data_IF_486495387513
#
_entry.id   IF_486495387513
#
_cell.length_a   1.000
_cell.length_b   1.000
_cell.length_c   1.000
_cell.angle_alpha   90.00
_cell.angle_beta   90.00
_cell.angle_gamma   90.00
#
_symmetry.space_group_name_H-M   'P 1'
#
loop_
_entity.id
_entity.type
_entity.pdbx_description
1 polymer ?
#
# COMPACT_ATOMS: atom_id res chain seq x y z
N UNK A 1 13.47 -14.94 -4.19
CA UNK A 1 12.92 -13.62 -3.95
C UNK A 1 12.34 -13.91 -2.35
N UNK A 2 12.96 -13.41 -1.31
CA UNK A 2 12.25 -13.94 -0.03
C UNK A 2 11.78 -12.60 0.58
N UNK A 3 10.71 -12.22 0.71
CA UNK A 3 10.25 -11.52 1.68
C UNK A 3 10.03 -12.08 3.03
N UNK A 4 10.32 -11.26 3.98
CA UNK A 4 10.11 -11.43 5.53
C UNK A 4 9.05 -10.59 6.30
N UNK A 5 8.36 -11.73 6.96
CA UNK A 5 7.44 -11.14 7.65
C UNK A 5 7.82 -11.25 9.51
N UNK A 6 7.77 -9.90 9.59
CA UNK A 6 8.08 -10.23 10.98
C UNK A 6 7.34 -9.13 12.08
N UNK A 7 7.48 -8.66 13.60
CA UNK A 7 6.52 -8.07 14.44
C UNK A 7 5.54 -8.82 14.01
N UNK A 8 4.93 -9.97 14.41
CA UNK A 8 3.57 -10.79 14.44
C UNK A 8 2.62 -10.11 13.41
N UNK A 9 3.38 -9.96 11.75
CA UNK A 9 2.57 -9.86 10.70
C UNK A 9 3.12 -8.19 10.28
N UNK A 10 3.02 -7.65 10.83
CA UNK A 10 3.33 -6.20 10.73
C UNK A 10 4.51 -5.57 10.18
N UNK A 11 5.55 -6.14 9.84
CA UNK A 11 6.49 -5.67 9.27
C UNK A 11 7.17 -6.63 8.24
N UNK A 12 7.34 -5.77 7.09
CA UNK A 12 7.86 -6.00 5.93
C UNK A 12 9.06 -5.70 5.24
N UNK A 13 10.26 -6.87 5.16
CA UNK A 13 11.28 -6.75 4.53
C UNK A 13 12.40 -7.62 3.79
N UNK A 14 13.63 -7.69 2.95
CA UNK A 14 13.46 -8.57 2.38
C UNK A 14 13.60 -8.07 0.77
N UNK A 15 13.17 -8.85 0.09
CA UNK A 15 13.08 -8.94 -1.43
C UNK A 15 11.85 -9.13 -1.91
N UNK A 16 10.56 -8.87 -2.58
CA UNK A 16 9.45 -9.19 -2.86
C UNK A 16 8.45 -8.66 -2.36
N UNK A 17 7.07 -8.92 -2.58
CA UNK A 17 6.11 -8.06 -2.07
C UNK A 17 4.99 -9.24 -1.32
N UNK A 18 4.10 -8.28 -0.09
CA UNK A 18 3.04 -9.26 0.41
C UNK A 18 2.04 -8.71 0.52
N UNK A 19 0.87 -9.11 0.43
CA UNK A 19 -0.90 -9.23 0.36
C UNK A 19 -1.36 -8.54 2.14
N UNK A 20 -1.92 -8.49 2.37
CA UNK A 20 -2.81 -8.16 3.41
C UNK A 20 -3.31 -9.72 3.23
N UNK A 21 -4.16 -9.77 4.93
CA UNK A 21 -4.76 -11.41 4.68
C UNK A 21 -5.89 -10.82 4.28
N UNK A 22 -6.93 -10.15 4.57
CA UNK A 22 -7.94 -9.98 4.29
C UNK A 22 -8.58 -8.59 2.57
N UNK A 23 -8.82 -8.93 1.76
CA UNK A 23 -9.63 -8.13 0.94
C UNK A 23 -10.31 -7.38 1.27
N UNK A 24 -10.25 -6.08 0.85
CA UNK A 24 -10.85 -4.81 1.02
C UNK A 24 -12.18 -4.91 0.32
N UNK A 25 -13.40 -5.29 1.15
CA UNK A 25 -14.83 -5.91 0.79
C UNK A 25 -15.65 -4.27 1.36
N UNK A 26 -14.84 -3.51 2.23
CA UNK A 26 -15.95 -2.61 2.83
C UNK A 26 -15.71 -1.32 2.23
N UNK A 27 -17.15 -0.16 1.97
CA UNK A 27 -17.69 0.95 1.07
C UNK A 27 -16.37 1.61 1.12
N UNK A 28 -15.14 1.58 2.11
CA UNK A 28 -13.85 2.73 2.26
C UNK A 28 -13.06 2.23 3.32
N UNK A 29 -12.25 2.11 2.82
CA UNK A 29 -10.88 1.51 3.49
C UNK A 29 -9.57 2.23 3.53
N UNK A 30 -8.93 2.23 5.19
CA UNK A 30 -8.02 3.40 5.41
C UNK A 30 -7.21 2.39 5.81
N UNK A 31 -5.72 2.29 5.71
CA UNK A 31 -4.60 1.80 6.22
C UNK A 31 -3.29 2.67 5.90
N UNK A 32 -2.40 2.73 7.10
CA UNK A 32 -1.00 3.33 7.10
C UNK A 32 0.03 2.67 7.15
N UNK A 33 1.39 2.96 6.00
CA UNK A 33 2.44 2.31 5.92
C UNK A 33 3.68 3.20 6.45
N UNK A 34 4.69 2.98 7.73
CA UNK A 34 5.37 3.73 8.22
C UNK A 34 6.72 3.29 7.51
N UNK A 35 7.32 4.12 7.10
CA UNK A 35 8.78 3.77 6.14
C UNK A 35 9.80 3.69 7.15
N UNK A 36 10.49 2.86 7.34
CA UNK A 36 10.80 2.36 8.56
C UNK A 36 12.70 2.69 8.02
N UNK A 37 12.74 2.41 6.60
CA UNK A 37 13.91 2.45 6.42
C UNK A 37 14.31 2.30 5.05
N UNK A 38 14.75 3.08 4.02
CA UNK A 38 14.42 3.94 2.78
C UNK A 38 15.27 2.05 1.71
N UNK A 39 14.84 2.70 0.38
CA UNK A 39 15.76 1.39 -0.50
C UNK A 39 14.44 1.49 -1.44
N UNK A 40 14.09 0.00 -2.47
CA UNK A 40 13.52 -0.11 -3.28
C UNK A 40 12.20 -1.17 -2.53
N UNK A 41 11.14 0.29 -2.72
CA UNK A 41 9.63 -0.34 -1.33
C UNK A 41 8.24 0.77 -2.88
N UNK A 42 7.19 -0.35 -2.40
CA UNK A 42 5.71 -0.18 -3.18
C UNK A 42 5.42 -0.30 -2.24
N UNK A 43 3.71 0.80 -2.47
CA UNK A 43 2.64 0.56 -1.21
C UNK A 43 1.21 1.21 -1.98
N UNK A 44 0.70 0.08 -2.01
CA UNK A 44 -0.69 0.51 -2.78
C UNK A 44 -1.82 -0.85 -2.23
N UNK A 45 -2.21 -1.14 -3.56
CA UNK A 45 -3.19 -2.06 -4.03
C UNK A 45 -2.75 -3.47 -4.83
N UNK A 46 -2.90 -4.80 -4.40
CA UNK A 46 -3.23 -5.22 -5.30
C UNK A 46 -3.78 -6.53 -5.21
N UNK A 47 -4.54 -7.07 -6.61
CA UNK A 47 -4.83 -8.87 -6.79
C UNK A 47 -4.26 -9.93 -5.97
N UNK A 48 -4.23 -10.50 -5.91
CA UNK A 48 -3.72 -12.41 -5.31
C UNK A 48 -2.80 -12.68 -6.64
N UNK A 49 -3.15 -12.27 -7.65
CA UNK A 49 -2.57 -12.32 -9.56
C UNK A 49 -1.46 -11.37 -9.55
N UNK A 50 -1.22 -10.58 -8.36
CA UNK A 50 -0.01 -9.81 -8.38
C UNK A 50 1.36 -10.31 -8.82
N UNK A 51 2.38 -9.83 -9.06
CA UNK A 51 4.06 -10.64 -9.09
C UNK A 51 4.50 -10.09 -7.59
N UNK A 52 4.36 -10.94 -6.83
CA UNK A 52 4.83 -10.46 -5.70
C UNK A 52 6.47 -10.83 -5.62
N UNK A 53 7.01 -11.81 -6.68
CA UNK A 53 8.38 -11.65 -6.52
C UNK A 53 9.26 -10.54 -6.88
N UNK A 54 8.61 -9.27 -7.18
CA UNK A 54 9.24 -7.98 -7.65
C UNK A 54 8.88 -6.89 -7.32
N UNK A 55 9.72 -6.48 -5.92
CA UNK A 55 9.50 -4.72 -6.23
C UNK A 55 9.61 -3.83 -7.18
N UNK A 56 9.22 -2.71 -7.46
CA UNK A 56 8.26 -2.06 -6.35
C UNK A 56 6.40 -2.52 -6.49
N UNK A 57 6.34 -3.66 -7.48
CA UNK A 57 5.20 -3.62 -7.73
C UNK A 57 4.85 -2.82 -9.41
N UNK A 58 3.73 -2.84 -9.78
CA UNK A 58 2.97 -1.76 -10.56
C UNK A 58 3.26 -2.08 -12.03
N UNK A 59 4.37 -3.50 -12.08
CA UNK A 59 4.74 -3.25 -13.29
C UNK A 59 3.61 -4.80 -14.15
N UNK A 60 2.51 -5.06 -13.54
CA UNK A 60 1.28 -5.65 -14.03
C UNK A 60 0.25 -5.54 -13.69
N UNK A 61 -0.98 -5.96 -14.25
CA UNK A 61 -2.34 -5.19 -14.63
C UNK A 61 -2.86 -5.64 -13.18
N UNK A 62 -1.89 -6.29 -12.07
CA UNK A 62 -2.90 -6.77 -10.84
C UNK A 62 -2.50 -5.93 -9.61
N UNK A 63 -1.72 -5.08 -9.66
CA UNK A 63 -0.98 -3.54 -8.85
C UNK A 63 -1.00 -2.85 -9.23
N UNK A 64 -1.52 -1.63 -8.38
CA UNK A 64 -1.68 -0.14 -8.36
C UNK A 64 -0.76 0.54 -6.91
N UNK A 65 0.44 1.04 -7.28
CA UNK A 65 1.27 1.22 -5.85
C UNK A 65 2.09 2.48 -6.41
N UNK A 66 2.01 2.89 -5.08
CA UNK A 66 3.00 3.95 -4.82
C UNK A 66 4.48 3.76 -4.76
N UNK A 67 5.73 4.21 -5.30
CA UNK A 67 6.86 3.38 -5.03
C UNK A 67 7.91 4.36 -4.62
N UNK A 68 9.17 3.78 -3.81
CA UNK A 68 9.99 4.70 -3.70
C UNK A 68 10.72 6.04 -4.14
N UNK A 69 10.78 5.81 -5.56
CA UNK A 69 11.06 6.97 -6.40
C UNK A 69 9.81 8.31 -6.87
N UNK A 70 8.91 7.99 -5.55
CA UNK A 70 8.00 8.61 -6.01
C UNK A 70 6.90 8.54 -7.21
N UNK A 71 6.71 7.45 -7.62
CA UNK A 71 5.69 7.37 -9.26
C UNK A 71 4.97 6.66 -8.80
N UNK A 72 3.15 6.96 -8.87
CA UNK A 72 2.28 5.85 -8.79
C UNK A 72 2.23 4.89 -10.28
N UNK A 73 1.97 3.67 -9.97
CA UNK A 73 2.59 2.54 -10.89
C UNK A 73 1.18 1.99 -11.26
N UNK A 74 0.87 1.62 -12.78
CA UNK A 74 0.14 0.27 -12.65
C UNK A 74 0.17 -0.10 -14.05
N UNK A 75 0.07 -1.30 -14.00
CA UNK A 75 0.40 -1.98 -15.83
C UNK A 75 2.00 -1.34 -16.79
N UNK A 76 2.62 -1.52 -15.67
CA UNK A 76 3.94 -1.15 -16.12
C UNK A 76 3.69 0.63 -16.67
N UNK A 77 3.09 1.44 -16.46
CA UNK A 77 2.55 2.76 -16.80
C UNK A 77 2.88 3.44 -15.25
N UNK A 78 3.28 5.06 -15.75
CA UNK A 78 3.30 5.87 -14.74
C UNK A 78 2.38 6.82 -14.75
N UNK A 79 1.64 6.92 -13.84
CA UNK A 79 0.09 7.35 -13.71
C UNK A 79 0.28 8.86 -13.16
N UNK A 80 1.05 8.97 -12.07
CA UNK A 80 1.21 10.77 -11.49
C UNK A 80 2.79 10.31 -10.93
N UNK A 81 3.78 11.29 -11.14
CA UNK A 81 4.71 11.56 -10.10
C UNK A 81 4.44 12.65 -9.02
N UNK A 82 4.81 12.54 -7.80
CA UNK A 82 4.70 12.80 -6.27
C UNK A 82 5.86 13.93 -6.04
N UNK A 83 5.72 15.17 -5.58
CA UNK A 83 6.78 16.22 -5.21
C UNK A 83 6.18 16.68 -3.78
N UNK A 84 6.81 16.44 -2.37
CA UNK A 84 8.22 15.99 -2.29
C UNK A 84 8.15 14.43 -2.44
N UNK A 85 9.49 14.08 -2.82
CA UNK A 85 9.34 12.36 -2.12
C UNK A 85 9.13 11.84 -1.43
N UNK A 86 8.60 10.72 -0.63
CA UNK A 86 8.59 10.06 0.58
C UNK A 86 9.81 9.95 0.95
N UNK A 87 9.88 10.65 2.31
CA UNK A 87 11.44 9.89 3.14
C UNK A 87 11.03 9.03 4.36
N UNK A 88 12.40 8.25 4.86
CA UNK A 88 12.31 7.48 5.82
C UNK A 88 12.18 8.11 6.72
N UNK A 89 10.97 7.37 8.21
CA UNK A 89 10.51 8.15 8.79
C UNK A 89 9.32 8.63 8.61
N UNK A 90 8.63 8.87 6.96
CA UNK A 90 7.32 9.41 7.08
C UNK A 90 6.06 8.08 6.57
N UNK A 91 4.92 8.45 7.05
CA UNK A 91 3.68 7.48 7.00
C UNK A 91 3.31 7.76 6.10
N UNK A 92 2.99 6.81 5.15
CA UNK A 92 2.27 6.70 3.97
C UNK A 92 0.80 6.60 4.27
N UNK A 93 -0.13 7.04 3.92
CA UNK A 93 -1.93 6.81 4.04
C UNK A 93 -2.35 6.04 2.42
N UNK A 94 -3.00 5.32 2.40
CA UNK A 94 -3.67 4.74 1.52
C UNK A 94 -5.35 4.48 1.92
N UNK A 95 -6.27 5.29 1.15
CA UNK A 95 -7.35 5.33 0.85
C UNK A 95 -8.08 4.72 0.37
N UNK A 96 -8.99 4.14 -0.19
CA UNK A 96 -9.59 2.92 -1.52
C UNK A 96 -11.18 3.08 -0.78
N UNK A 97 -11.96 3.32 -1.92
CA UNK A 97 -13.73 3.41 -1.90
C UNK A 97 -14.04 2.54 -2.88
N UNK A 98 -13.40 1.73 -3.33
CA UNK A 98 -14.13 1.10 -5.01
C UNK A 98 -13.86 1.78 -6.15
N UNK A 99 -13.74 3.00 -5.86
CA UNK A 99 -13.94 3.97 -6.84
C UNK A 99 -12.40 4.40 -7.69
N UNK A 100 -11.83 5.38 -5.89
CA UNK A 100 -10.82 5.99 -6.20
C UNK A 100 -9.44 5.64 -5.10
N UNK A 101 -8.35 5.44 -5.54
CA UNK A 101 -7.69 4.73 -4.47
C UNK A 101 -6.60 6.27 -4.58
N UNK A 102 -6.93 6.75 -3.31
CA UNK A 102 -5.86 7.98 -2.96
C UNK A 102 -4.46 7.20 -1.93
N UNK A 103 -3.70 8.13 -1.84
CA UNK A 103 -2.33 8.12 -1.32
C UNK A 103 -2.30 9.54 -0.49
N UNK A 104 -1.33 9.43 0.59
CA UNK A 104 -1.32 10.36 1.27
C UNK A 104 0.38 10.29 2.34
N UNK A 105 0.85 11.33 2.56
CA UNK A 105 2.47 11.20 3.19
C UNK A 105 1.94 12.35 4.50
N UNK A 106 1.91 11.94 5.47
CA UNK A 106 2.21 12.55 6.92
C UNK A 106 0.34 13.22 6.97
N UNK A 107 -0.24 12.47 6.78
CA UNK A 107 -2.17 13.00 6.43
C UNK A 107 -2.28 13.71 5.61
N UNK A 108 -1.60 14.01 4.54
CA UNK A 108 -1.48 15.29 3.39
C UNK A 108 -1.67 14.41 2.23
N UNK A 109 -3.27 15.08 1.77
CA UNK A 109 -3.14 14.26 0.03
C UNK A 109 -2.27 14.37 -0.57
N UNK A 110 -1.89 13.58 -1.53
CA UNK A 110 -0.96 13.93 -2.98
C UNK A 110 -1.65 14.14 -3.97
N UNK A 111 -3.69 14.17 -3.93
CA UNK A 111 -4.17 14.98 -5.02
C UNK A 111 -3.92 14.25 -6.62
N UNK A 112 -4.03 12.72 -6.50
CA UNK A 112 -3.10 12.20 -7.30
C UNK A 112 -4.49 10.86 -7.15
N UNK A 113 -5.46 10.65 -7.40
CA UNK A 113 -6.62 9.73 -7.37
C UNK A 113 -6.48 9.28 -8.45
N UNK A 114 -6.24 7.57 -8.08
CA UNK A 114 -6.17 6.45 -9.08
C UNK A 114 -7.38 5.77 -9.45
N UNK A 115 -7.99 5.55 -10.37
CA UNK A 115 -9.13 5.41 -10.77
C UNK A 115 -9.11 4.14 -11.77
N UNK A 116 -10.20 3.08 -11.67
CA UNK A 116 -10.20 1.98 -12.65
C UNK A 116 -9.55 0.66 -11.99
N UNK A 117 -9.42 0.71 -10.63
CA UNK A 117 -9.07 -0.70 -10.06
C UNK A 117 -9.67 -1.31 -9.97
N UNK A 118 -9.87 -2.77 -10.51
CA UNK A 118 -10.58 -3.94 -10.70
C UNK A 118 -10.03 -4.56 -10.34
N UNK A 119 -11.36 -5.97 -9.30
CA UNK A 119 -10.63 -7.25 -9.28
C UNK A 119 -11.18 -7.26 -7.38
N UNK A 120 -10.93 -8.44 -6.67
CA UNK A 120 -10.62 -8.28 -5.21
C UNK A 120 -9.47 -8.12 -4.80
N UNK A 121 -8.99 -6.54 -4.21
CA UNK A 121 -8.02 -6.38 -4.34
C UNK A 121 -7.66 -6.16 -2.49
N UNK A 122 -6.36 -6.04 -1.90
CA UNK A 122 -5.37 -6.05 -0.84
C UNK A 122 -5.16 -5.23 -0.17
N UNK A 123 -4.41 -4.96 0.79
CA UNK A 123 -2.79 -3.72 1.20
C UNK A 123 -2.01 -4.67 0.20
N UNK A 124 -1.40 -3.83 0.08
CA UNK A 124 0.27 -4.92 -0.94
C UNK A 124 1.25 -3.70 -0.48
N UNK A 125 2.32 -4.31 -0.16
CA UNK A 125 3.60 -3.84 0.27
C UNK A 125 4.92 -4.70 -0.35
N UNK A 126 5.18 -3.71 -0.92
CA UNK A 126 6.48 -4.36 -1.86
C UNK A 126 8.21 -3.53 -1.13
N UNK A 127 8.99 -4.31 -1.21
CA UNK A 127 10.58 -4.33 -0.77
C UNK A 127 11.20 -4.73 -1.07
N UNK A 128 12.32 -4.15 -1.69
CA UNK A 128 14.20 -4.70 -1.54
C UNK A 128 14.33 -4.10 -1.74
N UNK A 129 16.19 -3.79 -2.07
CA UNK A 129 17.45 -2.81 -1.28
C UNK A 129 17.75 -2.40 0.18
N UNK A 130 17.14 -3.77 0.64
CA UNK A 130 17.05 -2.95 2.72
C UNK A 130 16.07 -2.41 3.14
N UNK A 131 14.75 -2.25 2.01
CA UNK A 131 13.71 -1.35 2.09
C UNK A 131 12.84 -2.27 3.47
N UNK A 132 12.50 -0.99 4.45
CA UNK A 132 11.25 -1.74 5.46
C UNK A 132 10.31 -1.08 5.73
N UNK A 133 9.23 -1.66 5.85
CA UNK A 133 7.80 -1.10 5.85
C UNK A 133 7.22 -1.69 6.99
N UNK A 134 6.64 -1.02 7.89
CA UNK A 134 5.45 -1.48 8.77
C UNK A 134 4.44 -1.10 8.37
N UNK A 135 3.20 -2.07 7.75
CA UNK A 135 1.61 -1.56 8.02
C UNK A 135 1.16 -1.31 9.56
N UNK A 136 0.20 -0.24 9.36
CA UNK A 136 -0.68 0.31 10.53
C UNK A 136 -1.74 0.03 10.09
N UNK A 137 -2.83 -1.02 11.10
CA UNK A 137 -4.31 -1.12 9.97
C UNK A 137 -5.23 -0.33 11.58
N UNK A 138 -4.87 -0.31 12.67
CA UNK A 138 -5.71 0.35 13.54
C UNK A 138 -5.57 1.76 14.56
N UNK A 139 -4.28 1.69 15.20
CA UNK A 139 -3.89 2.89 15.92
C UNK A 139 -3.13 3.74 14.46
N UNK A 140 -3.62 4.56 14.17
CA UNK A 140 -3.13 5.87 12.76
C UNK A 140 -2.48 6.92 13.00
N UNK A 141 -1.40 7.14 12.75
CA UNK A 141 -0.37 8.12 13.33
C UNK A 141 -1.22 9.49 13.06
N UNK A 142 -1.91 9.24 11.98
CA UNK A 142 -2.87 10.38 11.03
C UNK A 142 -4.26 10.09 11.21
N UNK A 143 -5.35 11.55 11.31
CA UNK A 143 -6.76 10.74 11.21
C UNK A 143 -7.20 10.32 9.65
N UNK A 144 -7.93 9.02 9.66
CA UNK A 144 -8.38 8.85 8.33
C UNK A 144 -9.13 9.73 7.53
N UNK A 145 -9.18 9.83 6.46
CA UNK A 145 -9.68 10.75 5.70
C UNK A 145 -11.29 11.22 5.95
N UNK A 146 -12.41 11.56 5.93
CA UNK A 146 -13.81 11.82 5.99
C UNK A 146 -14.51 10.60 5.68
N UNK A 147 -14.82 10.17 6.49
CA UNK A 147 -16.09 8.65 5.99
C UNK A 147 -15.12 7.41 5.67
N UNK A 148 -13.46 7.40 5.59
CA UNK A 148 -13.09 6.29 5.68
C UNK A 148 -12.58 6.03 7.54
N UNK A 149 -12.63 4.60 7.10
CA UNK A 149 -12.14 4.38 8.42
C UNK A 149 -11.31 2.42 8.41
N UNK A 150 -10.59 1.82 8.84
CA UNK A 150 -9.87 0.98 9.40
C UNK A 150 -10.35 -0.25 8.42
N UNK A 151 -9.46 -0.87 7.99
CA UNK A 151 -9.81 -2.55 7.18
C UNK A 151 -11.12 -3.19 8.27
N UNK A 152 -11.74 -3.74 8.06
CA UNK A 152 -12.50 -4.88 8.73
C UNK A 152 -12.50 -5.53 8.21
N UNK A 153 -11.66 -6.73 9.34
CA UNK A 153 -11.95 -8.06 8.79
C UNK A 153 -13.38 -8.97 9.24
N UNK A 154 -13.54 -9.40 8.37
CA UNK A 154 -14.55 -10.53 8.31
C UNK A 154 -14.54 -11.19 9.46
N UNK A 155 -15.80 -11.38 10.56
CA UNK A 155 -16.35 -11.77 11.69
C UNK A 155 -16.91 -13.04 11.10
N UNK A 156 -16.41 -14.34 10.81
CA UNK A 156 -17.30 -14.99 10.41
C UNK A 156 -18.01 -15.90 11.76
N UNK A 157 -18.93 -15.51 11.61
CA UNK A 157 -20.30 -16.38 12.64
C UNK A 157 -20.06 -17.83 12.55
N UNK A 158 -19.23 -18.33 13.49
CA UNK A 158 -19.21 -19.84 13.79
C UNK A 158 -20.02 -20.02 14.76
#
# INVERSE_FOLDING_TARGET
>A
HEVVIVKNGVRVCGSGGALGSAPLVQSKSYFEVKLQQSGVWGVGLATRMSDLNRAPGGSDDESWVLCSDAIIRHSNKELAKISPEPQEGDILGVAYDHVELNFYVNGKSLESPVSGIRGSVYPALYVDDGAILDIVLTEFNHEPPPGFDRIMLEQSLL
#
